data_IF_047962409968
#
_entry.id   IF_047962409968
#
_cell.length_a   1.000
_cell.length_b   1.000
_cell.length_c   1.000
_cell.angle_alpha   90.00
_cell.angle_beta   90.00
_cell.angle_gamma   90.00
#
_symmetry.space_group_name_H-M   'P 1'
#
loop_
_entity.id
_entity.type
_entity.pdbx_description
1 polymer ?
#
# COMPACT_ATOMS: atom_id res chain seq x y z
N UNK A 1 45.44 -25.62 -46.07
CA UNK A 1 44.44 -26.09 -44.28
C UNK A 1 43.23 -25.10 -44.60
N UNK A 2 43.27 -23.82 -44.44
CA UNK A 2 41.65 -23.28 -44.08
C UNK A 2 40.80 -23.60 -45.32
N UNK A 3 41.13 -24.05 -46.59
CA UNK A 3 40.32 -24.41 -47.53
C UNK A 3 40.33 -25.98 -46.87
N UNK A 4 40.83 -26.54 -46.79
CA UNK A 4 40.61 -27.95 -46.33
C UNK A 4 39.49 -28.12 -45.14
N UNK A 5 39.86 -27.11 -43.95
CA UNK A 5 38.76 -27.52 -43.04
C UNK A 5 37.52 -26.53 -43.16
N UNK A 6 37.87 -25.78 -44.23
CA UNK A 6 36.33 -25.73 -44.87
C UNK A 6 35.74 -26.57 -45.57
N UNK A 7 36.37 -27.35 -46.45
CA UNK A 7 35.71 -28.20 -47.00
C UNK A 7 35.84 -29.94 -45.89
N UNK A 8 36.05 -30.23 -45.04
CA UNK A 8 35.77 -30.72 -43.84
C UNK A 8 34.76 -30.15 -43.38
N UNK A 9 34.55 -29.25 -43.27
CA UNK A 9 32.87 -28.34 -42.23
C UNK A 9 32.10 -28.44 -43.10
N UNK A 10 32.19 -28.26 -44.67
CA UNK A 10 31.35 -28.38 -45.47
C UNK A 10 30.65 -29.72 -45.80
N UNK A 11 31.52 -30.52 -45.41
CA UNK A 11 31.15 -32.44 -45.32
C UNK A 11 30.34 -32.38 -44.51
N UNK A 12 30.88 -32.32 -43.17
CA UNK A 12 30.15 -32.30 -41.67
C UNK A 12 28.61 -31.55 -41.67
N UNK A 13 28.50 -30.39 -42.57
CA UNK A 13 27.48 -29.68 -42.36
C UNK A 13 26.56 -30.50 -43.62
N UNK A 14 26.97 -31.19 -44.86
CA UNK A 14 25.93 -31.64 -45.75
C UNK A 14 25.63 -32.98 -46.55
N UNK A 15 26.48 -33.40 -44.83
CA UNK A 15 26.79 -35.43 -45.28
C UNK A 15 27.15 -35.98 -46.64
N UNK A 16 28.19 -34.77 -47.58
CA UNK A 16 28.56 -35.11 -48.73
C UNK A 16 29.81 -34.12 -48.77
N UNK A 17 30.55 -34.98 -49.72
CA UNK A 17 31.47 -34.25 -50.15
C UNK A 17 31.68 -33.07 -50.94
N UNK A 18 32.70 -31.94 -50.83
CA UNK A 18 32.53 -31.20 -50.77
C UNK A 18 32.92 -30.98 -52.56
N UNK A 19 33.14 -31.94 -53.36
CA UNK A 19 33.81 -32.07 -54.55
C UNK A 19 33.88 -33.91 -54.87
N UNK A 20 32.68 -34.47 -54.83
CA UNK A 20 32.17 -35.69 -54.90
C UNK A 20 32.14 -36.46 -56.79
N UNK A 21 33.59 -37.05 -56.77
CA UNK A 21 33.69 -37.85 -57.70
C UNK A 21 34.82 -38.77 -57.79
N UNK A 22 34.01 -39.88 -58.27
CA UNK A 22 34.69 -41.25 -58.39
C UNK A 22 36.18 -41.31 -58.55
N UNK A 23 36.89 -40.64 -59.30
CA UNK A 23 37.70 -40.60 -60.00
C UNK A 23 38.61 -39.53 -59.51
N UNK A 24 39.77 -39.60 -59.10
CA UNK A 24 40.87 -38.84 -58.21
C UNK A 24 41.50 -37.98 -59.29
N UNK A 25 41.65 -37.66 -60.70
CA UNK A 25 41.32 -37.02 -61.41
C UNK A 25 40.35 -35.70 -61.58
N UNK A 26 39.04 -36.28 -62.06
CA UNK A 26 38.06 -35.48 -61.62
C UNK A 26 37.66 -34.63 -60.32
N UNK A 27 38.04 -35.01 -59.27
CA UNK A 27 38.05 -34.41 -57.99
C UNK A 27 39.28 -33.31 -57.79
N UNK A 28 40.59 -32.92 -58.50
CA UNK A 28 41.40 -32.51 -58.98
C UNK A 28 40.61 -31.17 -59.65
N UNK A 29 40.50 -32.38 -60.74
CA UNK A 29 39.60 -31.13 -61.78
C UNK A 29 38.32 -29.71 -61.16
N UNK A 30 37.75 -30.61 -60.68
CA UNK A 30 36.33 -29.61 -60.07
C UNK A 30 37.07 -29.09 -58.71
N UNK A 31 38.30 -29.59 -58.25
CA UNK A 31 38.94 -28.17 -57.26
C UNK A 31 39.34 -26.92 -57.70
N UNK A 32 39.88 -26.92 -58.78
CA UNK A 32 40.20 -26.22 -59.51
C UNK A 32 39.28 -25.28 -60.94
N UNK A 33 38.46 -26.03 -61.02
CA UNK A 33 37.91 -25.18 -62.48
C UNK A 33 36.18 -25.07 -61.66
N UNK A 34 35.45 -25.78 -60.59
CA UNK A 34 34.26 -25.42 -60.13
C UNK A 34 34.10 -24.36 -59.02
N UNK A 35 33.31 -23.62 -58.92
CA UNK A 35 32.60 -22.51 -58.08
C UNK A 35 32.64 -22.92 -57.12
N UNK A 36 32.45 -23.76 -55.63
CA UNK A 36 31.73 -24.29 -54.65
C UNK A 36 30.86 -23.15 -54.02
N UNK A 37 29.70 -24.52 -54.24
CA UNK A 37 28.09 -24.20 -53.67
C UNK A 37 28.36 -24.06 -52.46
N UNK A 38 27.63 -23.05 -51.62
CA UNK A 38 27.13 -22.87 -50.26
C UNK A 38 26.42 -24.39 -49.81
N UNK A 39 27.03 -24.80 -48.71
CA UNK A 39 26.38 -25.91 -47.80
C UNK A 39 24.76 -25.90 -48.03
N UNK A 40 23.89 -24.59 -47.29
CA UNK A 40 22.67 -24.31 -47.71
C UNK A 40 22.18 -24.80 -49.19
N UNK A 41 22.81 -24.31 -50.33
CA UNK A 41 22.35 -24.83 -51.64
C UNK A 41 22.66 -26.05 -51.84
N UNK A 42 23.47 -26.75 -51.43
CA UNK A 42 23.24 -28.16 -51.49
C UNK A 42 22.65 -29.13 -51.27
N UNK A 43 22.48 -28.32 -49.71
CA UNK A 43 21.32 -29.76 -48.78
C UNK A 43 20.22 -28.42 -48.16
N UNK A 44 19.64 -27.82 -49.13
CA UNK A 44 18.31 -26.83 -48.53
C UNK A 44 17.51 -27.27 -47.21
N UNK A 45 17.65 -28.78 -47.22
CA UNK A 45 16.61 -29.46 -46.44
C UNK A 45 17.20 -30.10 -45.13
N UNK A 46 18.20 -29.85 -44.58
CA UNK A 46 19.23 -29.55 -43.24
C UNK A 46 19.00 -28.13 -43.03
N UNK A 47 18.55 -27.38 -41.87
CA UNK A 47 18.27 -26.30 -41.54
C UNK A 47 19.97 -25.71 -40.70
N UNK A 48 20.83 -25.44 -41.81
CA UNK A 48 22.00 -25.33 -41.45
C UNK A 48 22.46 -23.53 -41.16
N UNK A 49 22.87 -23.11 -40.20
CA UNK A 49 22.72 -22.46 -39.64
C UNK A 49 23.24 -21.28 -40.31
N UNK A 50 22.27 -19.87 -40.86
CA UNK A 50 23.61 -19.01 -41.74
C UNK A 50 24.72 -18.64 -41.24
N UNK A 51 25.65 -18.26 -40.09
CA UNK A 51 26.30 -18.39 -40.05
C UNK A 51 27.51 -18.69 -40.15
N UNK A 52 27.11 -20.73 -39.43
CA UNK A 52 28.27 -21.91 -40.46
C UNK A 52 28.18 -21.83 -41.87
N UNK A 53 26.88 -21.22 -42.83
CA UNK A 53 27.22 -21.83 -43.72
C UNK A 53 27.66 -20.53 -44.73
N UNK A 54 27.78 -19.46 -43.77
CA UNK A 54 28.56 -18.36 -44.29
C UNK A 54 29.78 -18.63 -44.35
N UNK A 55 30.41 -19.09 -42.65
CA UNK A 55 31.66 -19.26 -42.93
C UNK A 55 32.24 -20.24 -43.51
N UNK A 56 31.64 -21.62 -43.68
CA UNK A 56 32.23 -22.18 -44.64
C UNK A 56 32.29 -22.17 -45.71
N UNK A 57 31.41 -21.11 -46.44
CA UNK A 57 31.66 -20.45 -47.79
C UNK A 57 32.74 -19.89 -48.28
N UNK A 58 33.32 -18.61 -46.86
CA UNK A 58 34.08 -18.17 -46.93
C UNK A 58 35.39 -18.78 -47.13
N UNK A 59 35.58 -20.12 -46.13
CA UNK A 59 36.72 -20.98 -46.22
C UNK A 59 37.17 -21.76 -47.34
N UNK A 60 36.36 -21.95 -48.16
CA UNK A 60 36.19 -22.92 -49.28
C UNK A 60 36.23 -21.73 -50.78
N UNK A 61 36.28 -20.76 -50.70
CA UNK A 61 36.31 -19.70 -51.93
C UNK A 61 37.69 -20.36 -52.39
N UNK A 62 37.79 -20.35 -53.95
CA UNK A 62 38.78 -20.72 -54.47
C UNK A 62 39.96 -19.65 -54.92
N UNK A 63 39.93 -18.24 -54.68
CA UNK A 63 41.35 -17.20 -54.44
C UNK A 63 41.37 -17.09 -52.76
N UNK A 64 42.37 -17.61 -52.77
CA UNK A 64 43.32 -17.41 -51.44
C UNK A 64 42.70 -16.14 -50.80
N UNK A 65 43.14 -14.99 -51.39
CA UNK A 65 42.51 -13.71 -51.01
C UNK A 65 41.11 -13.25 -50.42
N UNK A 66 40.29 -14.05 -50.83
CA UNK A 66 38.63 -14.68 -50.31
C UNK A 66 38.59 -14.99 -49.48
N UNK A 67 39.49 -15.89 -48.67
CA UNK A 67 38.93 -16.96 -47.55
C UNK A 67 39.38 -16.02 -46.41
N UNK A 68 39.47 -17.20 -45.57
CA UNK A 68 39.71 -16.38 -43.47
C UNK A 68 41.23 -16.16 -43.82
N UNK A 69 41.75 -14.68 -43.08
CA UNK A 69 43.44 -14.90 -43.09
C UNK A 69 43.95 -16.13 -42.77
N UNK A 70 43.82 -16.51 -41.98
CA UNK A 70 44.46 -18.25 -41.50
C UNK A 70 43.37 -18.92 -40.67
N UNK A 71 44.28 -20.27 -40.05
CA UNK A 71 43.32 -21.31 -39.30
C UNK A 71 42.96 -20.58 -38.37
N UNK A 72 43.49 -19.71 -37.47
CA UNK A 72 43.26 -19.26 -36.04
C UNK A 72 41.60 -18.27 -36.26
N UNK A 73 41.57 -17.03 -37.26
CA UNK A 73 40.51 -16.65 -37.68
C UNK A 73 39.34 -17.84 -37.92
N UNK A 74 39.82 -18.90 -38.59
CA UNK A 74 38.46 -19.64 -38.39
C UNK A 74 37.92 -20.33 -37.20
N UNK A 75 39.00 -21.19 -36.64
CA UNK A 75 38.82 -21.03 -35.40
C UNK A 75 38.52 -20.27 -34.09
N UNK A 76 38.58 -19.01 -34.36
CA UNK A 76 37.53 -17.68 -33.43
C UNK A 76 36.37 -17.75 -34.26
N UNK A 77 36.11 -17.62 -35.50
CA UNK A 77 34.81 -17.91 -35.94
C UNK A 77 33.95 -19.06 -35.73
N UNK A 78 34.48 -19.95 -35.65
CA UNK A 78 33.72 -21.09 -34.93
C UNK A 78 33.59 -21.33 -33.34
N UNK A 79 34.44 -20.85 -32.79
CA UNK A 79 34.03 -20.71 -31.57
C UNK A 79 33.49 -19.94 -31.00
N UNK A 80 33.06 -18.52 -31.53
CA UNK A 80 32.04 -17.90 -31.52
C UNK A 80 30.36 -18.05 -31.77
N UNK A 81 30.25 -19.09 -32.87
CA UNK A 81 29.26 -19.81 -33.28
C UNK A 81 28.64 -20.80 -32.20
N UNK A 82 30.02 -21.68 -31.35
CA UNK A 82 29.60 -22.38 -30.31
C UNK A 82 29.33 -21.85 -29.44
N UNK A 83 29.99 -20.53 -28.83
CA UNK A 83 29.29 -20.11 -27.14
C UNK A 83 28.26 -19.43 -27.52
N UNK A 84 27.38 -19.49 -28.56
CA UNK A 84 26.39 -19.18 -28.54
C UNK A 84 26.36 -17.60 -28.23
N UNK A 85 27.56 -16.51 -29.30
CA UNK A 85 27.70 -15.01 -29.06
C UNK A 85 26.50 -14.42 -29.03
N UNK A 86 25.67 -14.83 -30.44
CA UNK A 86 24.99 -14.20 -30.88
C UNK A 86 23.60 -13.73 -30.11
N UNK A 87 23.87 -15.39 -29.48
CA UNK A 87 22.04 -15.20 -28.64
C UNK A 87 22.34 -14.39 -27.31
N UNK A 88 23.38 -14.26 -26.98
CA UNK A 88 23.90 -12.70 -25.85
C UNK A 88 23.60 -11.38 -26.51
N UNK A 89 24.42 -10.92 -28.00
CA UNK A 89 23.46 -9.86 -28.47
C UNK A 89 22.38 -9.90 -28.93
N UNK A 90 21.41 -10.83 -29.36
CA UNK A 90 20.36 -10.28 -29.35
C UNK A 90 19.59 -10.27 -28.11
N UNK A 91 19.86 -11.10 -26.96
CA UNK A 91 18.99 -10.74 -25.55
C UNK A 91 19.36 -9.29 -25.04
N UNK A 92 20.97 -8.99 -25.36
CA UNK A 92 21.10 -7.75 -25.11
C UNK A 92 20.03 -6.39 -25.63
N UNK A 93 20.28 -6.84 -27.18
CA UNK A 93 19.47 -5.99 -27.85
C UNK A 93 17.78 -5.53 -27.50
N UNK A 94 17.31 -7.03 -27.49
CA UNK A 94 16.03 -7.80 -27.18
C UNK A 94 15.58 -6.80 -25.51
N UNK A 95 16.57 -6.77 -24.69
CA UNK A 95 16.63 -6.07 -23.72
C UNK A 95 16.09 -4.55 -23.40
N UNK A 96 17.19 -3.87 -24.28
CA UNK A 96 17.39 -2.94 -24.36
C UNK A 96 15.88 -1.81 -24.93
N UNK A 97 15.31 -2.92 -26.46
CA UNK A 97 13.77 -2.17 -26.26
C UNK A 97 13.01 -2.60 -25.02
N UNK A 98 12.94 -3.33 -24.56
CA UNK A 98 11.93 -3.63 -23.45
C UNK A 98 11.86 -2.47 -22.20
N UNK A 99 13.40 -1.76 -21.87
CA UNK A 99 13.73 -0.66 -21.30
C UNK A 99 13.32 0.49 -21.75
N UNK A 100 13.78 0.81 -23.28
CA UNK A 100 12.84 1.80 -24.18
C UNK A 100 11.22 2.28 -24.24
N UNK A 101 11.21 0.52 -24.52
CA UNK A 101 9.09 0.62 -24.25
C UNK A 101 8.74 1.21 -22.87
N UNK A 102 9.47 0.96 -21.86
CA UNK A 102 9.17 1.14 -20.26
C UNK A 102 9.38 2.51 -20.25
N UNK A 103 10.27 3.34 -20.62
CA UNK A 103 10.53 4.77 -20.59
C UNK A 103 9.30 5.62 -21.90
N UNK A 104 9.02 4.73 -23.14
CA UNK A 104 7.66 5.73 -23.27
C UNK A 104 6.20 5.57 -22.63
N UNK A 105 6.35 4.33 -21.85
CA UNK A 105 5.13 4.05 -20.83
C UNK A 105 5.16 5.43 -19.56
N UNK A 106 6.59 5.59 -19.41
CA UNK A 106 6.45 6.32 -18.29
C UNK A 106 6.00 8.18 -18.81
N UNK A 107 6.28 8.19 -19.97
CA UNK A 107 5.74 9.85 -20.90
C UNK A 107 4.54 9.61 -21.34
N UNK A 108 3.72 8.79 -21.29
CA UNK A 108 2.02 8.76 -21.49
C UNK A 108 1.35 9.44 -20.40
N UNK A 109 0.67 10.09 -21.21
CA UNK A 109 -0.57 11.36 -19.71
C UNK A 109 -1.35 10.62 -19.50
N UNK A 110 -2.10 9.65 -20.34
CA UNK A 110 -3.20 9.61 -20.18
C UNK A 110 -3.65 8.53 -19.21
N UNK A 111 -3.35 7.79 -18.78
CA UNK A 111 -3.58 6.69 -17.54
C UNK A 111 -1.87 6.60 -16.84
N UNK A 112 -1.69 7.15 -15.78
CA UNK A 112 -0.25 7.43 -14.95
C UNK A 112 -0.17 6.04 -14.36
N UNK A 113 -1.33 5.32 -13.82
CA UNK A 113 -1.62 4.07 -13.31
C UNK A 113 -1.40 2.90 -14.25
N UNK A 114 -2.07 2.59 -15.21
CA UNK A 114 -1.95 1.61 -16.42
C UNK A 114 -0.09 2.28 -16.46
N UNK A 115 0.23 3.34 -17.41
CA UNK A 115 1.53 3.52 -17.51
C UNK A 115 2.43 2.67 -16.50
N UNK A 116 2.31 3.29 -15.42
CA UNK A 116 3.87 2.89 -14.63
C UNK A 116 3.46 1.34 -14.28
N UNK A 117 2.28 0.37 -14.41
CA UNK A 117 2.03 -0.72 -14.38
C UNK A 117 2.52 -1.50 -15.92
N UNK A 118 2.36 -0.69 -16.78
CA UNK A 118 2.81 -1.42 -18.16
C UNK A 118 4.47 -1.18 -18.00
N UNK A 119 5.17 0.03 -17.22
CA UNK A 119 6.44 0.08 -17.27
C UNK A 119 7.41 -1.00 -16.65
N UNK A 120 6.62 -1.19 -14.73
CA UNK A 120 7.38 -2.24 -14.54
C UNK A 120 7.22 -3.91 -15.08
N UNK A 121 6.48 -4.00 -16.13
CA UNK A 121 6.33 -5.04 -17.04
C UNK A 121 7.63 -5.60 -17.76
N UNK A 122 7.87 -4.24 -18.21
CA UNK A 122 8.17 -4.13 -19.93
C UNK A 122 9.86 -3.98 -18.69
N UNK A 123 10.04 -3.63 -18.03
CA UNK A 123 11.51 -3.33 -17.06
C UNK A 123 11.81 -5.05 -16.73
N UNK A 124 10.57 -5.30 -15.74
CA UNK A 124 10.36 -7.22 -15.58
C UNK A 124 11.47 -7.86 -16.78
N UNK A 125 10.62 -7.61 -17.97
CA UNK A 125 11.42 -8.58 -18.84
C UNK A 125 12.95 -8.14 -19.42
N UNK A 126 12.80 -7.04 -19.41
CA UNK A 126 14.25 -6.56 -19.83
C UNK A 126 15.26 -7.86 -18.81
N UNK A 127 15.01 -6.91 -17.43
CA UNK A 127 15.88 -8.41 -16.76
C UNK A 127 15.90 -9.65 -16.63
N UNK A 128 14.65 -10.35 -17.39
CA UNK A 128 14.70 -11.33 -17.54
C UNK A 128 15.80 -12.18 -18.85
N UNK A 129 15.91 -11.60 -19.56
CA UNK A 129 16.77 -11.68 -20.90
C UNK A 129 18.41 -11.23 -20.78
N UNK A 130 18.25 -9.79 -20.08
CA UNK A 130 19.84 -9.72 -19.84
C UNK A 130 19.30 -8.92 -17.93
N UNK A 131 19.94 -9.90 -17.26
CA UNK A 131 19.94 -10.02 -15.48
C UNK A 131 21.06 -8.80 -15.24
N UNK A 132 22.16 -8.50 -16.24
CA UNK A 132 23.08 -7.86 -15.80
C UNK A 132 22.62 -6.51 -16.63
N UNK A 133 21.37 -6.39 -16.82
CA UNK A 133 21.60 -4.73 -17.40
C UNK A 133 20.83 -3.62 -16.46
N UNK A 134 21.95 -2.72 -16.64
CA UNK A 134 22.15 -2.00 -15.11
C UNK A 134 20.88 -0.40 -14.94
N UNK A 135 20.61 -0.45 -16.71
CA UNK A 135 19.84 0.46 -17.28
C UNK A 135 18.15 0.20 -16.14
N UNK A 136 17.99 -0.81 -16.88
CA UNK A 136 16.47 -1.42 -16.01
C UNK A 136 16.26 -1.83 -14.78
N UNK A 137 17.60 -2.02 -14.12
CA UNK A 137 17.81 -2.54 -12.50
C UNK A 137 17.50 -1.49 -12.08
N UNK A 138 18.14 0.01 -12.19
CA UNK A 138 18.02 1.29 -11.61
C UNK A 138 16.65 2.34 -12.33
N UNK A 139 16.17 1.89 -13.65
CA UNK A 139 14.82 2.39 -13.89
C UNK A 139 13.63 1.53 -12.81
N UNK A 140 13.85 0.37 -12.88
CA UNK A 140 13.23 -0.50 -11.79
C UNK A 140 12.90 0.36 -10.32
N UNK A 141 13.77 0.54 -9.82
CA UNK A 141 14.29 0.82 -8.50
C UNK A 141 13.59 2.15 -8.41
N UNK A 142 14.00 3.50 -9.07
CA UNK A 142 13.57 4.59 -9.37
C UNK A 142 11.93 4.81 -9.34
N UNK A 143 11.50 3.74 -10.07
CA UNK A 143 9.83 3.32 -10.39
C UNK A 143 8.97 2.66 -8.80
N UNK A 144 9.84 1.81 -8.35
CA UNK A 144 9.44 1.48 -6.89
C UNK A 144 9.48 2.53 -5.31
N UNK A 145 10.30 3.44 -5.96
CA UNK A 145 10.71 4.49 -4.72
C UNK A 145 9.47 5.54 -4.60
N UNK A 146 9.28 5.98 -6.23
CA UNK A 146 8.56 7.02 -6.20
C UNK A 146 6.84 6.72 -6.23
N UNK A 147 5.87 7.55 -4.95
CA UNK A 147 5.00 7.26 -4.30
C UNK A 147 4.09 7.91 -5.87
N UNK A 148 3.06 7.03 -6.53
CA UNK A 148 2.12 7.87 -7.28
C UNK A 148 1.47 8.79 -6.66
N UNK A 149 1.01 9.61 -7.81
CA UNK A 149 0.08 11.10 -7.21
C UNK A 149 -1.08 10.40 -7.01
N UNK A 150 -1.43 9.67 -8.00
CA UNK A 150 -3.14 8.54 -7.31
C UNK A 150 -2.88 7.52 -6.91
N UNK A 151 -3.81 7.31 -5.98
CA UNK A 151 -3.89 6.32 -5.37
C UNK A 151 -4.76 5.65 -6.48
N UNK A 152 -4.15 4.20 -7.14
CA UNK A 152 -4.73 3.18 -7.97
C UNK A 152 -5.71 2.20 -6.78
N UNK A 153 -7.09 2.52 -7.72
CA UNK A 153 -8.34 2.18 -7.20
C UNK A 153 -8.09 0.32 -6.53
N UNK A 154 -6.96 -0.76 -6.52
CA UNK A 154 -6.89 -1.32 -6.07
C UNK A 154 -6.46 -1.19 -4.84
N UNK A 155 -5.87 -0.12 -4.42
CA UNK A 155 -5.41 0.26 -3.22
C UNK A 155 -6.16 0.59 -3.10
N UNK A 156 -6.94 2.07 -3.04
CA UNK A 156 -8.24 2.47 -2.18
C UNK A 156 -9.35 1.07 -1.94
N UNK A 157 -9.36 0.16 -3.11
CA UNK A 157 -11.03 -0.92 -2.60
C UNK A 157 -9.65 -1.37 -1.14
N UNK A 158 -8.35 -2.13 -1.06
CA UNK A 158 -8.11 -2.33 0.12
C UNK A 158 -8.08 -1.86 1.29
N UNK A 159 -7.95 -0.24 1.12
CA UNK A 159 -7.90 0.45 2.09
C UNK A 159 -9.51 0.74 2.41
N UNK A 160 -10.40 0.81 1.86
CA UNK A 160 -11.54 0.93 1.83
C UNK A 160 -11.99 -0.36 2.94
N UNK A 161 -11.22 -1.47 2.62
CA UNK A 161 -11.60 -2.77 3.37
C UNK A 161 -10.97 -2.40 4.84
N UNK A 162 -10.25 -2.17 5.42
CA UNK A 162 -9.58 -1.30 6.55
C UNK A 162 -9.86 -0.77 6.84
N UNK A 163 -10.72 0.25 6.37
CA UNK A 163 -10.98 1.52 7.04
C UNK A 163 -12.77 0.77 7.60
N UNK A 164 -13.25 0.01 6.75
CA UNK A 164 -14.26 -0.62 7.59
C UNK A 164 -14.35 -1.46 8.71
N UNK A 165 -13.11 -2.11 8.77
CA UNK A 165 -12.92 -3.15 10.13
C UNK A 165 -12.60 -1.60 11.32
N UNK A 166 -12.21 -0.87 10.83
CA UNK A 166 -11.56 0.41 12.07
C UNK A 166 -13.24 0.38 12.20
N UNK A 167 -14.08 0.96 11.64
CA UNK A 167 -15.20 1.36 12.16
C UNK A 167 -16.31 0.31 12.87
N UNK A 168 -15.78 -0.81 12.92
CA UNK A 168 -16.86 -1.39 13.20
C UNK A 168 -16.02 -1.90 14.93
N UNK A 169 -15.02 -1.95 14.87
CA UNK A 169 -14.44 -1.75 16.09
C UNK A 169 -14.44 -0.64 17.05
N UNK A 170 -14.05 0.89 16.19
CA UNK A 170 -14.37 2.17 17.47
C UNK A 170 -15.74 2.06 17.55
N UNK A 171 -17.09 1.65 16.60
CA UNK A 171 -18.40 1.54 17.11
C UNK A 171 -18.95 0.73 17.84
N UNK A 172 -18.44 -0.34 18.29
CA UNK A 172 -18.43 -1.35 18.87
C UNK A 172 -17.93 -1.09 20.64
N UNK A 173 -16.84 -0.67 20.47
CA UNK A 173 -15.98 0.13 21.66
C UNK A 173 -16.77 1.16 22.13
N UNK A 174 -17.40 2.20 21.29
CA UNK A 174 -18.32 3.56 21.68
C UNK A 174 -19.78 2.67 22.35
N UNK A 175 -20.58 1.32 21.96
CA UNK A 175 -21.17 1.11 22.28
C UNK A 175 -21.23 0.68 23.87
N UNK A 176 -20.02 -0.04 24.04
CA UNK A 176 -19.69 -0.99 25.27
C UNK A 176 -19.29 0.40 26.02
N UNK A 177 -18.44 1.44 25.76
CA UNK A 177 -17.99 2.84 26.61
C UNK A 177 -20.07 3.39 27.03
N UNK A 178 -20.51 3.60 26.06
CA UNK A 178 -21.58 4.18 26.61
C UNK A 178 -22.90 3.47 27.72
N UNK A 179 -22.46 1.79 27.59
CA UNK A 179 -23.14 1.05 28.43
C UNK A 179 -22.42 0.73 29.80
N UNK A 180 -21.40 1.23 29.73
CA UNK A 180 -20.54 1.16 31.42
C UNK A 180 -20.69 2.47 31.65
N UNK A 181 -21.48 3.51 31.20
CA UNK A 181 -22.18 4.86 32.43
C UNK A 181 -23.53 3.78 33.27
N UNK A 182 -24.08 3.09 33.08
CA UNK A 182 -24.89 2.12 33.72
C UNK A 182 -23.57 1.89 35.16
N UNK A 183 -22.95 1.57 35.19
CA UNK A 183 -21.52 1.08 36.33
C UNK A 183 -21.80 2.92 37.31
N UNK A 184 -22.55 3.71 36.93
CA UNK A 184 -22.64 4.79 38.14
C UNK A 184 -23.76 4.95 38.20
N UNK A 185 -24.71 4.14 38.30
CA UNK A 185 -26.24 4.41 38.29
C UNK A 185 -26.18 3.95 39.70
N UNK A 186 -25.75 3.08 40.51
CA UNK A 186 -25.75 3.02 42.18
C UNK A 186 -24.81 3.95 42.74
N UNK A 187 -23.95 4.80 42.34
CA UNK A 187 -23.16 5.95 43.06
C UNK A 187 -23.67 6.97 42.91
N UNK A 188 -24.60 7.31 41.65
CA UNK A 188 -25.89 8.64 41.47
C UNK A 188 -26.65 8.26 42.82
N UNK A 189 -27.43 6.79 43.11
CA UNK A 189 -28.32 6.81 43.42
C UNK A 189 -28.11 7.04 45.26
N UNK A 190 -26.55 6.47 45.26
CA UNK A 190 -25.89 6.53 47.07
C UNK A 190 -25.56 8.14 47.04
N UNK A 191 -25.25 9.06 46.32
CA UNK A 191 -25.72 10.19 46.31
C UNK A 191 -26.52 11.22 46.36
N UNK A 192 -27.41 10.35 46.75
CA UNK A 192 -29.01 10.82 46.94
C UNK A 192 -29.35 11.56 45.70
N UNK A 193 -29.67 11.08 44.81
CA UNK A 193 -30.53 11.23 42.96
C UNK A 193 -32.02 11.66 43.93
N UNK A 194 -32.49 13.16 43.65
CA UNK A 194 -33.31 14.31 43.65
C UNK A 194 -34.26 14.27 42.57
N UNK A 195 -33.28 14.28 41.47
CA UNK A 195 -33.96 14.63 39.99
C UNK A 195 -34.11 13.17 39.49
N UNK A 196 -34.92 12.68 39.73
CA UNK A 196 -35.41 11.08 39.18
C UNK A 196 -35.65 11.34 37.47
N UNK A 197 -36.68 12.45 37.45
CA UNK A 197 -36.92 12.30 35.73
C UNK A 197 -35.46 12.79 34.84
N UNK A 198 -34.64 13.60 35.50
CA UNK A 198 -33.00 14.10 34.58
C UNK A 198 -32.64 12.93 34.34
N UNK A 199 -31.90 12.32 35.29
CA UNK A 199 -31.06 10.93 35.26
C UNK A 199 -32.26 9.85 34.31
N UNK A 200 -33.35 9.67 34.65
CA UNK A 200 -33.97 8.46 33.79
C UNK A 200 -33.74 9.24 32.38
N UNK A 201 -34.03 10.59 32.00
CA UNK A 201 -33.93 10.72 30.41
C UNK A 201 -32.49 10.81 29.98
N UNK A 202 -31.01 11.20 31.22
CA UNK A 202 -30.02 11.01 30.48
C UNK A 202 -29.62 9.74 30.28
N UNK A 203 -30.22 8.35 30.88
CA UNK A 203 -29.76 6.63 30.50
C UNK A 203 -30.53 6.65 29.44
N UNK A 204 -31.61 7.22 29.35
CA UNK A 204 -32.70 6.49 27.85
C UNK A 204 -31.68 6.86 26.60
N UNK A 205 -31.15 8.18 26.66
CA UNK A 205 -30.10 9.21 25.73
C UNK A 205 -29.10 8.14 25.52
N UNK A 206 -28.10 7.67 26.19
CA UNK A 206 -27.18 6.61 26.46
C UNK A 206 -27.61 5.20 25.89
N UNK A 207 -28.76 4.73 26.26
CA UNK A 207 -28.92 4.02 25.80
C UNK A 207 -29.69 3.84 24.30
N UNK A 208 -29.70 4.55 23.96
CA UNK A 208 -30.06 5.09 22.60
C UNK A 208 -28.80 5.69 21.76
N UNK A 209 -28.07 6.22 22.37
CA UNK A 209 -26.26 6.39 21.70
C UNK A 209 -25.75 4.81 21.86
N UNK A 210 -25.99 3.89 22.79
CA UNK A 210 -25.47 3.05 22.68
C UNK A 210 -25.97 1.94 21.56
N UNK A 211 -27.46 1.77 21.31
CA UNK A 211 -27.98 1.10 20.56
C UNK A 211 -27.70 1.49 19.16
N UNK A 212 -27.60 2.55 18.94
CA UNK A 212 -27.66 3.12 17.20
C UNK A 212 -25.91 3.11 16.91
N UNK A 213 -25.00 3.10 18.19
CA UNK A 213 -23.81 2.66 18.17
C UNK A 213 -23.26 0.97 17.46
N UNK A 214 -23.76 0.70 18.19
CA UNK A 214 -24.47 -1.44 17.99
C UNK A 214 -24.71 -1.21 16.43
N UNK A 215 -25.67 -0.78 16.22
CA UNK A 215 -26.59 -0.76 14.73
C UNK A 215 -25.30 -0.53 13.74
N UNK A 216 -24.81 0.72 13.70
CA UNK A 216 -23.24 1.39 13.35
C UNK A 216 -22.62 0.27 13.11
N UNK A 217 -22.33 -0.85 14.16
CA UNK A 217 -20.78 -1.35 14.35
C UNK A 217 -21.26 -3.10 13.39
N UNK A 218 -22.75 -3.20 13.10
CA UNK A 218 -23.44 -4.10 12.12
C UNK A 218 -23.17 -3.77 10.45
N UNK A 219 -23.09 -2.34 10.42
CA UNK A 219 -23.36 -1.99 8.82
C UNK A 219 -21.98 -2.40 8.41
N UNK A 220 -21.82 -2.60 7.07
CA UNK A 220 -20.74 -3.14 6.28
C UNK A 220 -19.94 -1.55 5.74
N UNK A 221 -21.05 -0.91 5.67
CA UNK A 221 -20.67 1.09 5.14
C UNK A 221 -21.41 2.10 5.91
N UNK A 222 -21.65 2.07 7.25
CA UNK A 222 -22.23 2.85 7.65
C UNK A 222 -22.21 4.26 6.90
N UNK A 223 -23.73 4.77 6.88
CA UNK A 223 -24.37 6.28 6.20
C UNK A 223 -23.15 7.45 6.90
N UNK A 224 -22.97 8.69 7.37
CA UNK A 224 -21.84 9.20 7.57
C UNK A 224 -23.26 9.86 8.76
N UNK A 225 -24.37 10.30 7.99
CA UNK A 225 -25.17 11.06 8.66
C UNK A 225 -25.62 10.05 9.74
N UNK A 226 -25.46 8.67 9.82
CA UNK A 226 -26.39 7.92 11.13
C UNK A 226 -24.99 8.55 12.27
N UNK A 227 -23.83 8.13 11.69
CA UNK A 227 -22.82 8.22 13.10
C UNK A 227 -22.83 9.63 13.35
N UNK A 228 -22.96 10.76 12.82
CA UNK A 228 -23.62 11.86 13.54
C UNK A 228 -24.68 12.17 13.85
N UNK A 229 -25.74 11.25 14.00
CA UNK A 229 -26.72 11.31 14.74
C UNK A 229 -26.13 10.65 15.87
N UNK A 230 -24.97 9.85 16.08
CA UNK A 230 -24.66 9.07 17.59
C UNK A 230 -23.91 9.86 18.08
N UNK A 231 -22.92 10.42 17.35
CA UNK A 231 -22.46 11.66 17.55
C UNK A 231 -23.54 13.09 18.71
N UNK A 232 -24.54 13.29 17.87
CA UNK A 232 -25.28 14.58 18.33
C UNK A 232 -26.16 13.69 19.81
N UNK A 233 -26.65 12.73 19.64
CA UNK A 233 -27.66 11.70 20.71
C UNK A 233 -26.53 11.95 22.10
N UNK A 234 -25.25 11.44 21.71
CA UNK A 234 -23.97 11.66 23.19
C UNK A 234 -24.05 12.68 23.57
N UNK A 235 -24.00 13.85 22.87
CA UNK A 235 -23.39 15.12 23.20
C UNK A 235 -24.47 15.36 23.96
N UNK A 236 -26.19 15.81 23.41
CA UNK A 236 -27.05 16.19 24.34
C UNK A 236 -26.95 15.30 25.47
N UNK A 237 -26.87 13.74 25.05
CA UNK A 237 -26.79 13.08 27.06
C UNK A 237 -25.53 13.95 27.77
N UNK A 238 -24.43 13.63 27.22
CA UNK A 238 -23.36 14.51 27.66
C UNK A 238 -23.71 15.91 28.31
N UNK A 239 -24.60 16.76 27.68
CA UNK A 239 -25.34 18.26 28.01
C UNK A 239 -26.03 18.05 29.06
N UNK A 240 -27.19 17.37 29.26
CA UNK A 240 -28.23 17.11 30.28
C UNK A 240 -26.96 16.77 31.72
N UNK A 241 -26.01 15.77 31.52
CA UNK A 241 -25.27 15.98 32.87
C UNK A 241 -24.21 16.91 33.38
N UNK A 242 -24.73 18.28 32.59
CA UNK A 242 -24.30 19.18 33.26
C UNK A 242 -25.11 19.67 34.50
N UNK A 243 -26.34 19.12 34.76
CA UNK A 243 -27.10 19.36 35.88
C UNK A 243 -26.44 18.96 37.15
N UNK A 244 -25.21 17.74 36.78
CA UNK A 244 -25.02 16.78 37.87
C UNK A 244 -23.74 18.01 38.89
N UNK A 245 -22.96 18.75 37.97
CA UNK A 245 -21.59 19.36 38.14
C UNK A 245 -21.24 20.66 37.35
N UNK A 246 -22.30 21.35 36.95
CA UNK A 246 -22.36 22.35 36.17
C UNK A 246 -21.37 21.78 34.52
N UNK A 247 -21.98 22.34 33.53
CA UNK A 247 -20.99 22.40 32.26
C UNK A 247 -19.78 22.51 32.44
N UNK A 248 -18.69 23.36 32.93
CA UNK A 248 -17.95 23.04 32.88
C UNK A 248 -16.76 22.01 33.68
N UNK A 249 -17.69 21.53 34.50
CA UNK A 249 -16.57 20.45 35.59
C UNK A 249 -16.15 19.19 34.39
N UNK A 250 -17.60 18.06 35.06
CA UNK A 250 -16.82 16.63 34.32
C UNK A 250 -17.52 16.64 32.94
N UNK A 251 -18.63 17.17 32.55
CA UNK A 251 -18.54 17.53 31.15
C UNK A 251 -17.39 17.68 29.94
N UNK A 252 -16.91 18.90 30.13
CA UNK A 252 -15.59 18.58 29.28
C UNK A 252 -14.85 17.70 29.26
N UNK A 253 -14.27 16.96 29.69
CA UNK A 253 -13.72 15.47 30.25
C UNK A 253 -14.36 14.39 29.41
N UNK A 254 -15.48 14.17 29.64
CA UNK A 254 -16.16 13.22 28.52
C UNK A 254 -16.46 13.78 27.63
N UNK A 255 -16.70 14.44 27.11
CA UNK A 255 -17.20 15.36 25.49
C UNK A 255 -16.05 14.89 25.13
N UNK A 256 -14.55 15.34 25.76
CA UNK A 256 -13.20 15.14 25.03
C UNK A 256 -13.11 14.00 24.71
N UNK A 257 -13.22 12.69 25.22
CA UNK A 257 -12.96 11.39 25.34
C UNK A 257 -14.14 11.45 23.94
N UNK A 258 -14.81 11.55 24.05
CA UNK A 258 -16.62 11.17 22.96
C UNK A 258 -16.00 12.08 21.70
N UNK A 259 -15.37 13.07 21.61
CA UNK A 259 -14.81 14.09 20.52
C UNK A 259 -14.11 13.31 19.59
N UNK A 260 -12.81 13.14 20.28
CA UNK A 260 -11.21 12.03 20.61
C UNK A 260 -12.00 10.72 19.92
N UNK A 261 -13.09 10.03 20.04
CA UNK A 261 -13.16 8.78 18.99
C UNK A 261 -13.79 8.93 18.01
N UNK A 262 -14.68 10.06 17.80
CA UNK A 262 -15.39 10.58 16.67
C UNK A 262 -14.45 11.13 15.63
N UNK A 263 -13.40 11.91 16.40
CA UNK A 263 -12.36 12.39 15.18
C UNK A 263 -11.37 11.52 14.04
N UNK A 264 -11.32 9.90 14.77
CA UNK A 264 -11.04 9.04 14.44
C UNK A 264 -11.64 8.52 12.97
N UNK A 265 -12.85 8.66 13.02
CA UNK A 265 -13.74 8.07 11.76
C UNK A 265 -13.74 9.03 10.72
N UNK A 266 -13.48 10.21 10.90
CA UNK A 266 -13.69 11.57 10.03
C UNK A 266 -12.68 12.17 9.17
N UNK A 267 -12.49 12.58 7.78
CA UNK A 267 -11.66 13.36 7.49
C UNK A 267 -11.99 14.81 7.84
N UNK A 268 -11.05 15.85 7.35
CA UNK A 268 -10.42 16.88 8.33
C UNK A 268 -11.96 17.87 8.12
N UNK A 269 -12.12 18.57 7.24
CA UNK A 269 -13.88 18.90 7.02
C UNK A 269 -14.72 18.55 7.98
N UNK A 270 -14.77 17.26 8.43
CA UNK A 270 -16.27 16.49 9.49
C UNK A 270 -15.72 17.41 10.96
N UNK A 271 -14.44 17.01 11.23
CA UNK A 271 -14.09 16.41 12.35
C UNK A 271 -14.64 18.48 12.94
N UNK A 272 -14.42 19.62 12.47
CA UNK A 272 -15.55 20.76 12.84
C UNK A 272 -16.83 20.71 13.28
N UNK A 273 -17.48 19.59 12.58
CA UNK A 273 -18.81 19.56 13.22
C UNK A 273 -18.52 18.57 14.50
N UNK A 274 -17.63 17.43 14.22
CA UNK A 274 -17.53 16.68 15.81
C UNK A 274 -17.75 17.95 16.81
N UNK A 275 -15.58 18.81 16.88
CA UNK A 275 -16.01 20.11 17.66
C UNK A 275 -17.34 20.94 18.02
N UNK A 276 -17.58 21.28 17.41
CA UNK A 276 -18.59 21.64 17.18
C UNK A 276 -20.05 21.50 18.23
N UNK A 277 -19.99 20.19 17.69
CA UNK A 277 -21.24 19.05 18.53
C UNK A 277 -20.95 19.25 19.80
N UNK A 278 -19.24 18.41 20.79
CA UNK A 278 -18.62 18.92 21.63
C UNK A 278 -19.29 20.27 22.30
N UNK A 279 -18.86 21.59 21.75
CA UNK A 279 -18.70 22.79 22.49
C UNK A 279 -20.31 22.67 22.90
N UNK A 280 -21.21 23.00 21.65
CA UNK A 280 -22.72 22.78 22.41
C UNK A 280 -22.69 22.19 23.09
N UNK A 281 -22.18 21.20 23.00
CA UNK A 281 -23.11 20.32 24.85
C UNK A 281 -22.63 20.84 26.33
N UNK A 282 -21.56 21.82 25.91
CA UNK A 282 -20.39 22.74 27.35
C UNK A 282 -21.05 23.95 27.03
N UNK A 283 -21.54 24.80 26.05
CA UNK A 283 -21.79 25.88 25.90
C UNK A 283 -23.46 26.32 26.08
N UNK A 284 -24.00 25.12 25.65
CA UNK A 284 -25.67 25.57 25.48
C UNK A 284 -26.13 25.66 26.91
N UNK A 285 -25.77 24.36 27.85
CA UNK A 285 -26.34 24.65 29.18
C UNK A 285 -25.87 25.57 29.73
N UNK A 286 -24.36 26.25 29.51
CA UNK A 286 -23.90 27.34 30.31
C UNK A 286 -24.55 28.69 30.25
N UNK A 287 -24.95 28.79 28.35
CA UNK A 287 -25.60 29.89 28.29
C UNK A 287 -26.87 30.00 29.10
N UNK A 288 -27.41 28.68 28.65
CA UNK A 288 -28.93 28.41 30.11
C UNK A 288 -29.08 29.06 30.80
N UNK A 289 -27.89 28.70 31.94
CA UNK A 289 -27.80 29.01 33.35
C UNK A 289 -27.58 30.51 33.40
N UNK A 290 -26.62 31.05 32.49
CA UNK A 290 -26.74 32.51 32.44
C UNK A 290 -27.60 33.21 31.94
N UNK A 291 -28.57 33.55 31.07
CA UNK A 291 -30.15 33.81 30.67
C UNK A 291 -30.89 33.23 31.62
N UNK A 292 -30.58 32.82 33.05
CA UNK A 292 -32.07 32.45 34.11
C UNK A 292 -32.98 31.45 33.71
N UNK A 293 -32.65 30.64 32.29
CA UNK A 293 -33.31 29.68 32.32
C UNK A 293 -33.34 28.15 32.90
N UNK A 294 -32.18 28.29 33.44
CA UNK A 294 -31.90 27.11 34.30
C UNK A 294 -31.06 27.52 35.67
N UNK A 295 -31.80 26.70 36.96
CA UNK A 295 -31.00 27.15 38.12
C UNK A 295 -29.17 27.03 37.98
N UNK A 296 -28.44 28.18 38.61
CA UNK A 296 -26.81 28.24 38.65
C UNK A 296 -26.51 26.79 39.15
N UNK A 297 -25.45 26.41 38.96
CA UNK A 297 -24.39 25.08 38.89
C UNK A 297 -23.29 25.71 39.79
N UNK A 298 -23.13 27.17 39.15
CA UNK A 298 -22.00 27.68 39.87
C UNK A 298 -22.08 28.92 40.62
N UNK A 299 -21.91 29.16 42.15
CA UNK A 299 -22.14 30.37 42.60
C UNK A 299 -20.99 30.66 43.36
N UNK A 300 -20.82 32.13 43.64
CA UNK A 300 -19.45 33.04 43.53
C UNK A 300 -19.86 33.28 44.71
N UNK A 301 -19.43 33.25 45.89
CA UNK A 301 -19.21 34.32 47.39
C UNK A 301 -18.04 34.09 48.10
N UNK A 302 -17.64 35.29 48.35
CA UNK A 302 -16.16 35.34 49.34
C UNK A 302 -14.69 35.01 48.70
N UNK A 303 -15.17 35.05 47.37
CA UNK A 303 -13.98 34.24 46.67
C UNK A 303 -13.89 32.61 46.55
N UNK A 304 -15.10 32.34 47.33
CA UNK A 304 -14.95 30.65 47.17
C UNK A 304 -16.24 30.41 45.92
N UNK A 305 -15.56 29.48 44.80
CA UNK A 305 -16.49 28.95 44.03
C UNK A 305 -16.97 27.57 44.25
N UNK A 306 -18.45 27.67 44.55
CA UNK A 306 -19.27 26.58 45.22
C UNK A 306 -20.05 26.03 43.84
N UNK A 307 -19.70 24.85 43.51
CA UNK A 307 -20.15 23.87 42.62
C UNK A 307 -21.48 23.32 42.69
N UNK A 308 -22.50 23.66 42.94
CA UNK A 308 -23.91 22.72 43.01
C UNK A 308 -24.67 22.22 41.80
N UNK A 309 -25.54 21.00 42.72
CA UNK A 309 -25.99 19.69 41.55
C UNK A 309 -27.51 20.17 42.01
N UNK A 310 -27.68 19.97 40.66
CA UNK A 310 -29.09 19.70 40.46
C UNK A 310 -29.93 18.18 40.91
N UNK A 311 -28.72 17.32 40.57
CA UNK A 311 -29.34 15.97 40.60
C UNK A 311 -29.33 15.40 41.78
N UNK A 312 -28.51 15.48 42.11
CA UNK A 312 -28.29 14.94 43.85
C UNK A 312 -28.04 15.62 45.09
N UNK A 313 -28.21 15.64 46.29
CA UNK A 313 -28.04 16.04 47.43
C UNK A 313 -26.59 16.62 47.79
N UNK A 314 -25.56 15.88 46.79
CA UNK A 314 -24.30 15.87 46.71
C UNK A 314 -23.58 15.54 48.27
N UNK A 315 -23.94 14.22 48.78
CA UNK A 315 -23.33 13.99 50.10
C UNK A 315 -21.79 13.97 49.82
N UNK A 316 -21.61 14.01 50.88
CA UNK A 316 -19.60 14.58 50.88
C UNK A 316 -18.67 12.90 50.15
N UNK A 317 -18.73 12.06 50.72
CA UNK A 317 -18.29 10.44 50.31
C UNK A 317 -18.63 10.25 49.63
N UNK A 318 -20.09 9.99 48.92
CA UNK A 318 -20.38 9.79 47.45
C UNK A 318 -19.87 10.74 46.21
N UNK A 319 -20.22 11.74 46.83
CA UNK A 319 -19.80 12.73 45.76
C UNK A 319 -17.93 12.57 44.62
N UNK A 320 -17.06 12.29 46.20
CA UNK A 320 -15.96 12.36 46.18
C UNK A 320 -15.28 11.35 45.43
N UNK A 321 -16.26 9.93 45.49
CA UNK A 321 -15.94 8.86 45.01
C UNK A 321 -16.79 8.71 43.47
N UNK A 322 -17.80 9.51 43.47
CA UNK A 322 -18.49 9.38 42.39
C UNK A 322 -16.75 10.13 41.35
N UNK A 323 -16.63 11.27 41.82
CA UNK A 323 -16.23 12.12 40.68
C UNK A 323 -14.24 11.28 40.65
N UNK A 324 -13.73 11.15 41.57
CA UNK A 324 -12.43 10.07 41.43
C UNK A 324 -13.01 9.53 40.66
N UNK A 325 -14.13 7.96 40.46
CA UNK A 325 -14.32 7.24 39.75
C UNK A 325 -14.43 7.91 38.54
N UNK A 326 -15.15 9.04 38.68
CA UNK A 326 -15.23 9.84 36.57
C UNK A 326 -13.86 10.27 36.17
N UNK A 327 -12.86 10.42 37.01
CA UNK A 327 -11.77 11.23 36.23
C UNK A 327 -10.47 9.58 35.74
N UNK A 328 -10.38 9.23 36.98
CA UNK A 328 -10.10 7.32 36.77
C UNK A 328 -10.73 7.23 35.46
N UNK A 329 -11.88 6.87 35.39
CA UNK A 329 -12.49 6.14 33.78
C UNK A 329 -12.23 7.51 32.92
N UNK A 330 -12.15 8.34 33.27
CA UNK A 330 -12.23 9.13 31.63
C UNK A 330 -10.59 9.54 31.05
N UNK A 331 -9.72 9.14 32.23
CA UNK A 331 -8.30 8.81 32.30
C UNK A 331 -7.96 8.07 31.46
N UNK A 332 -8.56 6.48 32.29
CA UNK A 332 -8.17 5.04 31.14
C UNK A 332 -8.79 5.45 30.03
N UNK A 333 -9.92 5.47 30.14
CA UNK A 333 -10.47 5.74 28.30
C UNK A 333 -9.80 6.30 27.33
N UNK A 334 -9.03 7.73 27.87
CA UNK A 334 -8.45 8.34 26.96
C UNK A 334 -7.08 7.68 26.72
N UNK A 335 -6.78 7.25 27.67
CA UNK A 335 -5.47 6.55 27.91
C UNK A 335 -5.35 5.19 26.67
N UNK A 336 -6.42 4.22 26.83
CA UNK A 336 -6.59 3.27 25.88
C UNK A 336 -6.88 4.24 24.26
N UNK A 337 -7.76 4.93 24.23
CA UNK A 337 -8.07 5.16 22.93
C UNK A 337 -6.76 5.55 22.25
N UNK A 338 -5.69 6.54 22.83
CA UNK A 338 -4.23 7.02 22.36
C UNK A 338 -3.54 5.95 22.08
N UNK A 339 -3.49 4.39 22.91
CA UNK A 339 -2.55 3.93 22.94
C UNK A 339 -3.26 2.80 21.82
N UNK A 340 -4.35 2.54 21.36
CA UNK A 340 -4.98 1.71 20.42
C UNK A 340 -4.07 2.55 19.11
N UNK A 341 -4.29 3.74 19.17
CA UNK A 341 -4.18 5.04 17.51
C UNK A 341 -2.36 4.22 17.57
N UNK A 342 -1.81 4.86 18.67
CA UNK A 342 -0.86 4.77 18.21
C UNK A 342 0.29 3.61 17.92
N UNK A 343 -0.38 2.26 18.73
CA UNK A 343 -0.18 0.72 18.39
C UNK A 343 -0.22 0.67 16.64
N UNK A 344 -2.08 1.00 16.05
CA UNK A 344 -2.34 0.93 15.00
C UNK A 344 -1.35 1.90 13.93
N UNK A 345 -0.62 3.30 14.21
CA UNK A 345 0.50 3.74 13.45
C UNK A 345 1.78 2.88 13.31
N UNK A 346 2.05 2.67 14.63
CA UNK A 346 3.32 1.66 14.87
C UNK A 346 3.42 0.68 13.98
N UNK A 347 2.01 -0.17 13.73
CA UNK A 347 1.67 -1.26 13.06
C UNK A 347 1.39 -1.62 11.47
N UNK A 348 1.58 -0.11 11.18
CA UNK A 348 1.30 0.42 9.59
C UNK A 348 2.84 0.58 9.23
N UNK A 349 3.77 1.18 10.34
CA UNK A 349 4.81 2.01 9.94
C UNK A 349 5.90 0.60 9.73
N UNK A 350 5.61 -0.46 10.55
CA UNK A 350 6.07 -1.65 10.72
C UNK A 350 6.13 -2.63 9.72
N UNK A 351 5.20 -2.76 9.35
CA UNK A 351 4.47 -3.17 7.70
C UNK A 351 5.22 -2.49 6.65
N UNK A 352 5.29 -1.28 6.33
CA UNK A 352 5.81 -0.75 5.60
C UNK A 352 7.32 -0.69 5.36
N UNK A 353 7.98 -0.90 6.62
CA UNK A 353 9.29 -0.66 6.49
C UNK A 353 9.84 -2.28 6.38
N UNK A 354 8.81 -3.72 6.61
CA UNK A 354 9.15 -4.66 6.46
C UNK A 354 9.27 -4.83 5.06
N UNK A 355 8.31 -4.64 4.63
CA UNK A 355 8.19 -4.40 2.90
C UNK A 355 8.98 -3.97 2.42
N UNK A 356 9.18 -2.55 2.58
CA UNK A 356 10.64 -1.73 2.13
C UNK A 356 11.86 -3.32 2.25
N UNK A 357 12.36 -3.66 3.50
CA UNK A 357 13.39 -4.30 3.87
C UNK A 357 13.06 -5.46 2.44
N UNK A 358 12.10 -6.23 2.35
CA UNK A 358 11.35 -7.36 1.31
C UNK A 358 12.10 -7.31 0.15
N UNK A 359 11.80 -5.88 -0.13
CA UNK A 359 11.76 -5.54 -1.64
C UNK A 359 13.60 -5.14 -1.56
N UNK A 360 13.92 -4.71 -0.87
CA UNK A 360 15.77 -4.72 -0.78
C UNK A 360 16.60 -5.92 -1.18
N UNK A 361 15.81 -6.70 -0.22
CA UNK A 361 16.10 -8.23 -0.60
C UNK A 361 16.30 -8.75 -2.14
N UNK A 362 15.48 -8.47 -2.82
CA UNK A 362 15.17 -8.95 -3.44
C UNK A 362 15.68 -8.27 -5.13
N UNK A 363 16.70 -7.37 -4.65
CA UNK A 363 17.59 -6.33 -5.60
C UNK A 363 18.85 -6.48 -4.83
N UNK A 364 19.54 -7.53 -4.57
CA UNK A 364 20.71 -7.64 -3.89
C UNK A 364 22.00 -7.00 -4.82
N UNK A 365 22.27 -6.16 -3.81
CA UNK A 365 23.74 -5.27 -4.61
C UNK A 365 24.27 -3.97 -5.02
N UNK A 366 22.82 -2.95 -4.99
CA UNK A 366 23.00 -1.95 -5.49
C UNK A 366 22.36 -0.89 -4.54
N UNK A 367 21.42 -1.08 -3.83
CA UNK A 367 20.61 0.14 -2.62
C UNK A 367 22.18 0.24 -1.62
N UNK A 368 22.92 0.19 -1.50
CA UNK A 368 24.20 0.62 -0.52
C UNK A 368 24.35 1.96 0.15
#
# INVERSE_FOLDING_TARGET
DVYALGAILFEILTDTRLHDHDRPADRVRSTIQEAPPRPSERRPELAIPPELDALCFAAIQRDPSERLRDARGFHDALERFLAGERDVELRGELAAQHVDAAQAHREAKDDPVAARRRAIRELGRALALDPGNDRATNDLLALLNEVPSETPEEVERLAAGARRRYWRIVARFSGLAYLSIFLYAPLLLWNGATALTAVVFFYLLITLAAALSFWVSRQEEPAIALVLVVHAVSNIAFATLAGLTGPLFVVPMVVTVNAGGFALLFGRRLRWWIFAGGALAIFVPLALELAGVLEPTYEFVDGAMIVRSRWVEARPLPSLVFLGVAALTSLGTATLLFSELREMVLRSERRFYVHAWQLRQLLPGRLR
#
